data_IF_019408787433
#
_entry.id   IF_019408787433
#
_cell.length_a   1.000
_cell.length_b   1.000
_cell.length_c   1.000
_cell.angle_alpha   90.00
_cell.angle_beta   90.00
_cell.angle_gamma   90.00
#
_symmetry.space_group_name_H-M   'P 1'
#
loop_
_entity.id
_entity.type
_entity.pdbx_description
1 polymer ?
#
# COMPACT_ATOMS: atom_id res chain seq x y z
N UNK A 1 4.86 23.86 -0.46
CA UNK A 1 4.41 22.43 0.14
C UNK A 1 5.34 21.71 -0.78
N UNK A 2 6.01 20.82 0.34
CA UNK A 2 7.63 20.17 0.02
C UNK A 2 6.81 18.48 -0.01
N UNK A 3 5.99 18.20 0.88
CA UNK A 3 5.73 16.59 1.37
C UNK A 3 4.16 16.42 1.55
N UNK A 4 3.48 15.03 1.47
CA UNK A 4 2.23 15.19 1.59
C UNK A 4 2.41 13.08 2.56
N UNK A 5 2.08 13.19 3.55
CA UNK A 5 1.83 11.87 4.42
C UNK A 5 0.31 11.83 3.97
N UNK A 6 0.33 10.29 3.50
CA UNK A 6 -1.45 9.75 3.14
C UNK A 6 -1.98 8.64 3.70
N UNK A 7 -2.62 8.18 4.64
CA UNK A 7 -3.20 7.20 5.39
C UNK A 7 -4.23 7.04 4.33
N UNK A 8 -4.72 6.11 3.76
CA UNK A 8 -5.29 5.54 3.00
C UNK A 8 -6.28 4.17 2.93
N UNK A 9 -7.94 4.54 3.55
CA UNK A 9 -8.39 2.76 3.99
C UNK A 9 -9.73 3.43 3.67
N UNK A 10 -10.74 2.09 2.97
CA UNK A 10 -12.00 2.28 3.25
C UNK A 10 -13.07 2.41 4.36
N UNK A 11 -13.95 3.02 4.85
CA UNK A 11 -14.60 3.33 3.24
C UNK A 11 -14.30 4.90 3.19
N UNK A 12 -14.57 4.89 1.03
CA UNK A 12 -14.86 6.68 0.78
C UNK A 12 -16.23 6.46 0.33
N UNK A 13 -15.98 8.27 0.16
CA UNK A 13 -17.33 9.04 -0.19
C UNK A 13 -17.40 8.69 -1.53
N UNK A 14 -16.47 8.49 -2.22
CA UNK A 14 -17.21 8.31 -3.80
C UNK A 14 -16.03 6.93 -4.61
N UNK A 15 -16.68 5.86 -5.48
CA UNK A 15 -16.12 5.06 -5.83
C UNK A 15 -14.28 5.09 -6.23
N UNK A 16 -14.38 6.22 -7.07
CA UNK A 16 -12.84 6.95 -7.42
C UNK A 16 -13.06 8.32 -7.19
N UNK A 17 -12.27 9.09 -6.64
CA UNK A 17 -11.83 9.79 -7.05
C UNK A 17 -11.38 11.14 -7.91
N UNK A 18 -11.95 11.70 -8.93
CA UNK A 18 -11.50 12.47 -9.84
C UNK A 18 -11.40 14.00 -9.59
N UNK A 19 -11.56 14.34 -8.27
CA UNK A 19 -11.76 15.96 -7.70
C UNK A 19 -10.51 16.00 -7.01
N UNK A 20 -9.71 16.81 -7.64
CA UNK A 20 -8.51 16.86 -7.20
C UNK A 20 -6.64 16.59 -8.15
N UNK A 21 -7.02 15.56 -9.00
CA UNK A 21 -5.96 15.63 -9.79
C UNK A 21 -5.67 16.63 -10.34
N UNK A 22 -6.18 17.82 -10.89
CA UNK A 22 -5.41 18.92 -11.63
C UNK A 22 -4.74 19.78 -10.33
N UNK A 23 -4.63 19.52 -9.00
CA UNK A 23 -4.52 20.13 -7.87
C UNK A 23 -3.23 19.48 -7.56
N UNK A 24 -3.51 17.61 -7.15
CA UNK A 24 -2.09 16.81 -7.40
C UNK A 24 -1.57 17.30 -8.15
N UNK A 25 -1.55 17.06 -9.60
CA UNK A 25 -0.46 17.11 -10.92
C UNK A 25 0.28 18.59 -10.68
N UNK A 26 -0.33 19.40 -9.95
CA UNK A 26 0.34 20.61 -9.92
C UNK A 26 1.25 20.70 -8.92
N UNK A 27 0.96 20.62 -7.79
CA UNK A 27 1.55 20.09 -6.64
C UNK A 27 2.94 18.76 -7.16
N UNK A 28 3.00 18.16 -7.72
CA UNK A 28 4.13 17.17 -8.46
C UNK A 28 4.80 18.00 -9.13
N UNK A 29 4.23 18.77 -10.10
CA UNK A 29 4.89 20.08 -11.10
C UNK A 29 5.98 20.21 -10.50
N UNK A 30 5.46 21.04 -8.94
CA UNK A 30 6.27 22.26 -8.10
C UNK A 30 7.46 21.41 -7.21
N UNK A 31 7.57 20.04 -7.30
CA UNK A 31 7.94 18.86 -6.31
C UNK A 31 7.78 18.65 -5.12
N UNK A 32 6.56 18.38 -5.08
CA UNK A 32 5.86 18.03 -3.90
C UNK A 32 6.04 16.65 -3.94
N UNK A 33 6.35 16.14 -2.88
CA UNK A 33 6.67 14.38 -2.93
C UNK A 33 5.29 13.85 -2.36
N UNK A 34 4.99 13.26 -2.61
CA UNK A 34 3.61 12.02 -1.77
C UNK A 34 4.11 10.71 -1.32
N UNK A 35 3.49 10.19 -0.46
CA UNK A 35 4.23 9.17 0.13
C UNK A 35 2.84 8.45 0.75
N UNK A 36 2.28 7.52 0.45
CA UNK A 36 1.40 6.89 0.31
C UNK A 36 1.15 5.54 1.07
N UNK A 37 0.53 5.45 2.25
CA UNK A 37 0.63 3.77 2.86
C UNK A 37 -1.07 3.62 2.65
N UNK A 38 -1.49 2.19 1.82
CA UNK A 38 -2.79 2.03 1.56
C UNK A 38 -3.47 0.67 1.91
N UNK A 39 -4.27 0.71 2.72
CA UNK A 39 -5.06 -0.45 2.92
C UNK A 39 -5.03 -1.76 1.84
N UNK A 40 -5.06 -2.64 2.04
CA UNK A 40 -4.77 -3.48 0.86
C UNK A 40 -6.19 -3.76 0.38
N UNK A 41 -7.52 -3.88 1.25
CA UNK A 41 -9.32 -3.47 0.72
C UNK A 41 -9.37 -2.54 -0.51
N UNK A 42 -8.64 -1.53 -0.37
CA UNK A 42 -8.55 -0.51 -1.34
C UNK A 42 -8.63 -1.05 -2.93
N UNK A 43 -7.24 -2.02 -3.19
CA UNK A 43 -7.10 -2.45 -4.63
C UNK A 43 -8.56 -3.15 -4.88
N UNK A 44 -9.28 -3.82 -3.96
CA UNK A 44 -10.37 -4.79 -4.55
C UNK A 44 -11.60 -3.62 -4.88
N UNK A 45 -11.68 -2.41 -4.59
CA UNK A 45 -12.53 -1.17 -4.73
C UNK A 45 -12.48 -0.76 -6.52
N UNK A 46 -13.83 -0.56 -6.99
CA UNK A 46 -13.91 -0.17 -8.45
C UNK A 46 -13.36 1.12 -8.66
N UNK A 47 -12.17 1.01 -9.66
CA UNK A 47 -11.28 1.96 -10.30
C UNK A 47 -10.00 2.72 -9.17
N UNK A 48 -9.95 2.02 -8.45
CA UNK A 48 -8.92 2.42 -7.23
C UNK A 48 -7.86 1.75 -7.83
N UNK A 49 -7.52 0.50 -8.34
CA UNK A 49 -5.90 0.17 -8.46
C UNK A 49 -5.89 1.03 -10.15
N UNK A 50 -6.50 1.38 -10.94
CA UNK A 50 -6.08 2.29 -11.82
C UNK A 50 -5.71 3.71 -11.41
N UNK A 51 -6.41 4.28 -10.18
CA UNK A 51 -5.61 5.68 -9.46
C UNK A 51 -4.44 5.47 -8.62
N UNK A 52 -3.77 4.35 -8.18
CA UNK A 52 -3.27 3.95 -7.58
C UNK A 52 -1.94 4.06 -8.24
N UNK A 53 -2.11 3.44 -10.10
CA UNK A 53 -0.87 3.05 -11.18
C UNK A 53 -1.08 4.84 -11.68
N UNK A 54 -1.54 5.35 -11.60
CA UNK A 54 -1.74 7.08 -11.97
C UNK A 54 -0.47 7.43 -11.22
N UNK A 55 -1.12 7.63 -10.26
CA UNK A 55 -0.30 7.98 -9.01
C UNK A 55 1.19 7.46 -8.76
N UNK A 56 1.16 6.24 -9.05
CA UNK A 56 2.32 5.63 -9.10
C UNK A 56 3.59 5.96 -10.26
N UNK A 57 2.92 5.86 -11.39
CA UNK A 57 3.17 6.82 -13.00
C UNK A 57 3.95 7.71 -12.39
N UNK A 58 3.13 8.67 -11.72
CA UNK A 58 3.12 10.33 -11.10
C UNK A 58 4.13 10.47 -10.66
N UNK A 59 5.37 9.46 -10.36
CA UNK A 59 6.04 9.37 -9.25
C UNK A 59 5.87 9.77 -7.73
N UNK A 60 4.54 9.14 -7.67
CA UNK A 60 4.36 9.01 -6.05
C UNK A 60 4.66 7.67 -5.17
N UNK A 61 5.04 7.68 -3.71
CA UNK A 61 5.62 6.52 -3.18
C UNK A 61 4.14 5.77 -2.44
N UNK A 62 4.31 4.67 -3.16
CA UNK A 62 3.11 3.85 -2.62
C UNK A 62 3.16 2.52 -1.96
N UNK A 63 2.90 2.29 -0.70
CA UNK A 63 3.24 1.19 0.27
C UNK A 63 1.80 0.54 0.80
N UNK A 64 1.74 -0.83 0.83
CA UNK A 64 0.90 -1.79 1.19
C UNK A 64 1.02 -2.06 2.69
N UNK A 65 0.01 -1.61 3.33
CA UNK A 65 -0.38 -2.32 4.89
C UNK A 65 -1.46 -2.42 5.52
N UNK A 66 -1.70 -3.49 5.78
CA UNK A 66 -2.96 -4.52 6.55
C UNK A 66 -3.49 -3.39 7.79
N UNK A 67 -2.46 -2.67 8.56
CA UNK A 67 -3.09 -2.25 9.56
C UNK A 67 -3.18 -0.61 9.55
N UNK A 68 -3.72 -0.25 8.87
CA UNK A 68 -4.01 1.23 8.48
C UNK A 68 -4.81 1.81 9.31
N UNK A 69 -4.54 2.56 10.82
CA UNK A 69 -5.75 3.13 11.80
C UNK A 69 -6.97 3.62 11.54
N UNK A 70 -6.40 4.47 10.68
CA UNK A 70 -7.39 5.68 10.00
C UNK A 70 -6.80 6.26 8.67
N UNK A 71 -8.17 7.33 8.50
CA UNK A 71 -7.24 8.04 6.90
C UNK A 71 -6.81 9.41 7.75
N UNK A 72 -5.91 9.96 7.08
CA UNK A 72 -4.94 10.84 7.50
C UNK A 72 -4.23 11.72 6.10
N UNK A 73 -4.32 12.79 6.15
CA UNK A 73 -3.38 13.49 5.21
C UNK A 73 -2.68 14.59 6.17
N UNK A 74 -1.17 14.58 5.62
CA UNK A 74 -0.52 15.92 6.35
C UNK A 74 -0.18 16.05 5.53
N UNK A 75 0.17 17.52 5.56
CA UNK A 75 0.70 18.59 4.54
C UNK A 75 2.36 19.02 5.15
N UNK A 76 3.41 18.91 5.10
CA UNK A 76 4.78 20.09 5.50
C UNK A 76 4.78 19.53 6.87
N UNK A 77 4.70 18.61 7.32
CA UNK A 77 3.77 18.19 8.50
C UNK A 77 3.42 19.58 9.38
N UNK A 78 3.08 20.06 9.38
CA UNK A 78 2.16 21.75 9.76
C UNK A 78 0.84 21.65 9.56
N UNK A 79 0.01 20.74 8.26
CA UNK A 79 -1.47 20.83 8.65
C UNK A 79 -1.76 19.19 8.18
N UNK A 80 -2.23 18.68 9.51
CA UNK A 80 -3.13 17.29 9.50
C UNK A 80 -4.76 17.60 9.47
N UNK A 81 -5.35 16.74 8.41
CA UNK A 81 -6.34 16.32 8.14
C UNK A 81 -6.63 14.86 8.35
N UNK A 82 -7.69 14.69 9.58
CA UNK A 82 -8.29 13.41 9.74
C UNK A 82 -9.79 12.99 10.15
N UNK A 83 -10.30 12.13 10.08
CA UNK A 83 -11.63 11.94 10.45
C UNK A 83 -11.68 12.06 11.77
N UNK A 84 -12.97 12.43 12.72
CA UNK A 84 -12.87 12.65 13.80
C UNK A 84 -13.52 11.13 14.20
N UNK A 85 -14.55 10.31 13.34
CA UNK A 85 -14.50 9.43 13.88
C UNK A 85 -14.19 8.05 12.69
N UNK A 86 -13.64 7.31 13.01
CA UNK A 86 -12.83 6.22 11.78
C UNK A 86 -14.37 5.47 12.09
N UNK A 87 -14.36 4.98 10.11
CA UNK A 87 -15.49 4.44 9.22
C UNK A 87 -16.83 5.25 9.04
N UNK A 88 -16.90 6.28 9.18
CA UNK A 88 -17.54 7.91 8.89
C UNK A 88 -17.15 8.45 7.38
N UNK A 89 -17.71 7.94 6.57
CA UNK A 89 -16.58 8.59 5.33
C UNK A 89 -17.34 10.21 4.95
N UNK A 90 -18.66 10.35 5.49
CA UNK A 90 -19.50 11.96 5.89
C UNK A 90 -19.54 12.25 6.80
N UNK A 91 -18.46 11.64 7.99
CA UNK A 91 -18.45 12.32 9.06
C UNK A 91 -17.41 13.74 9.34
N UNK A 92 -17.56 14.06 10.38
CA UNK A 92 -16.80 15.76 11.01
C UNK A 92 -15.02 15.32 10.56
N UNK A 93 -14.47 15.98 9.84
CA UNK A 93 -12.87 15.81 9.82
C UNK A 93 -12.23 16.98 10.67
N UNK A 94 -11.03 16.64 11.72
CA UNK A 94 -10.37 17.34 12.61
C UNK A 94 -9.26 18.01 11.79
N UNK A 95 -8.96 19.21 11.71
CA UNK A 95 -7.80 20.39 10.81
C UNK A 95 -6.89 20.40 12.26
N UNK A 96 -5.94 19.55 11.95
CA UNK A 96 -4.46 19.96 13.10
C UNK A 96 -3.59 20.85 12.32
N UNK A 97 -3.51 22.09 13.21
CA UNK A 97 -2.09 22.73 13.04
C UNK A 97 -0.81 22.25 13.85
N UNK A 98 0.16 23.05 13.50
CA UNK A 98 1.30 22.23 14.05
C UNK A 98 1.37 22.55 15.89
N UNK A 99 1.49 21.52 16.04
CA UNK A 99 1.78 20.45 17.90
C UNK A 99 2.04 19.45 18.13
N UNK A 100 2.08 18.77 19.46
CA UNK A 100 2.86 17.91 19.69
C UNK A 100 1.97 16.58 19.13
N UNK A 101 0.60 17.26 18.81
CA UNK A 101 -0.27 15.84 18.24
C UNK A 101 -0.10 15.20 16.86
N UNK A 102 0.38 16.48 16.24
CA UNK A 102 0.79 16.05 14.69
C UNK A 102 1.84 15.67 14.50
N UNK A 103 3.04 16.24 15.70
CA UNK A 103 4.36 15.53 15.76
C UNK A 103 4.01 14.05 15.74
N UNK A 104 3.16 13.68 16.54
CA UNK A 104 3.22 12.04 16.78
C UNK A 104 2.42 11.38 15.79
N UNK A 105 1.42 12.34 15.21
CA UNK A 105 0.41 11.49 13.87
C UNK A 105 1.92 11.44 12.69
N UNK A 106 2.96 12.66 12.71
CA UNK A 106 3.89 12.10 11.76
C UNK A 106 4.60 11.09 11.92
N UNK A 107 5.28 10.77 13.76
CA UNK A 107 5.81 9.54 13.94
C UNK A 107 5.10 8.44 13.61
N UNK A 108 3.81 8.23 13.54
CA UNK A 108 3.34 6.97 13.77
C UNK A 108 3.57 6.99 11.97
N UNK A 109 3.23 7.64 11.04
CA UNK A 109 3.13 7.64 9.62
C UNK A 109 4.59 6.90 9.19
N UNK A 110 5.58 7.19 10.05
CA UNK A 110 7.03 6.91 9.76
C UNK A 110 7.04 5.27 10.04
N UNK A 111 6.70 4.93 11.51
CA UNK A 111 6.85 3.85 11.60
C UNK A 111 5.85 2.84 11.14
N UNK A 112 4.73 3.51 10.83
CA UNK A 112 3.47 2.66 9.81
C UNK A 112 4.30 2.36 7.98
N UNK A 113 5.06 3.03 7.59
CA UNK A 113 6.11 3.60 6.65
C UNK A 113 7.07 2.33 6.60
N UNK A 114 7.69 2.47 7.68
CA UNK A 114 8.77 0.92 7.81
C UNK A 114 8.44 -0.28 7.91
N UNK A 115 6.97 -0.62 8.35
CA UNK A 115 6.64 -1.42 8.03
C UNK A 115 5.76 -1.97 6.87
N UNK A 116 5.27 -1.03 6.13
CA UNK A 116 4.69 -1.19 4.71
C UNK A 116 5.37 -1.54 3.47
N UNK A 117 5.09 -2.37 2.86
CA UNK A 117 5.47 -3.20 2.17
C UNK A 117 5.41 -2.20 0.43
N UNK A 118 7.07 -2.01 -0.59
CA UNK A 118 6.51 -0.66 -1.50
C UNK A 118 5.44 -1.79 -2.05
N UNK A 119 4.59 -0.69 -3.46
CA UNK A 119 4.32 -0.91 -4.39
C UNK A 119 4.58 -0.48 -5.43
N UNK A 120 4.69 -1.24 -6.64
CA UNK A 120 4.89 -0.91 -7.80
C UNK A 120 4.11 -1.38 -9.13
N UNK A 121 4.20 -0.76 -10.10
CA UNK A 121 3.32 -1.30 -11.36
C UNK A 121 3.83 -1.37 -12.44
N UNK A 122 4.19 -2.48 -13.03
CA UNK A 122 4.61 -2.48 -14.42
C UNK A 122 3.82 -2.30 -15.96
N UNK A 123 4.31 -2.05 -16.79
CA UNK A 123 3.70 -1.79 -17.81
C UNK A 123 2.96 -2.65 -18.33
N UNK A 124 2.56 -3.62 -18.41
CA UNK A 124 1.43 -4.52 -18.55
C UNK A 124 0.65 -4.57 -17.83
N UNK A 125 -0.03 -3.48 -17.01
CA UNK A 125 -0.97 -3.32 -16.07
C UNK A 125 -0.59 -4.31 -14.75
N UNK A 126 0.03 -5.26 -14.57
CA UNK A 126 0.39 -5.88 -13.67
C UNK A 126 0.91 -5.05 -12.90
N UNK A 127 0.49 -5.80 -11.01
CA UNK A 127 1.49 -4.87 -10.03
C UNK A 127 2.37 -5.77 -8.74
N UNK A 128 3.56 -4.89 -8.59
CA UNK A 128 4.25 -6.16 -8.40
C UNK A 128 4.83 -5.21 -6.42
N UNK A 129 4.62 -6.15 -5.73
CA UNK A 129 4.36 -5.71 -4.47
C UNK A 129 5.96 -6.45 -3.25
N UNK A 130 6.75 -5.13 -3.18
CA UNK A 130 8.02 -5.35 -2.83
C UNK A 130 9.12 -6.05 -3.77
N UNK A 131 10.18 -6.23 -3.41
CA UNK A 131 11.20 -6.58 -3.95
C UNK A 131 11.20 -8.60 -4.45
N UNK A 132 10.47 -8.96 -5.25
CA UNK A 132 9.98 -10.02 -5.31
C UNK A 132 11.00 -11.05 -6.64
N UNK A 133 11.89 -10.52 -7.18
CA UNK A 133 12.78 -11.56 -8.09
C UNK A 133 13.14 -12.49 -7.44
N UNK A 134 13.24 -13.01 -6.22
CA UNK A 134 13.47 -13.95 -5.92
C UNK A 134 12.96 -15.28 -5.98
N UNK A 135 11.71 -15.27 -6.11
CA UNK A 135 10.99 -16.74 -6.23
C UNK A 135 10.78 -17.23 -7.57
N UNK A 136 10.89 -16.09 -8.85
CA UNK A 136 10.45 -16.63 -9.84
C UNK A 136 8.93 -16.32 -10.54
N UNK A 137 8.17 -16.37 -11.75
CA UNK A 137 7.67 -15.68 -12.43
C UNK A 137 6.30 -15.91 -11.83
N UNK A 138 5.57 -16.92 -11.33
CA UNK A 138 4.30 -17.77 -10.32
C UNK A 138 4.24 -17.39 -8.90
N UNK A 139 5.42 -17.19 -8.56
CA UNK A 139 5.56 -15.94 -7.08
C UNK A 139 5.75 -14.94 -6.82
N UNK A 140 6.37 -14.19 -7.75
CA UNK A 140 6.62 -13.04 -7.38
C UNK A 140 5.68 -11.84 -7.72
N UNK A 141 4.43 -12.14 -8.33
CA UNK A 141 3.23 -11.25 -7.65
C UNK A 141 2.37 -11.77 -6.85
N UNK A 142 2.22 -13.05 -6.42
CA UNK A 142 1.87 -13.90 -5.38
C UNK A 142 2.47 -13.39 -3.79
N UNK A 143 3.91 -13.35 -3.88
CA UNK A 143 4.08 -13.64 -2.30
C UNK A 143 4.53 -11.94 -1.90
N UNK A 144 4.24 -10.79 -2.58
CA UNK A 144 3.57 -9.42 -1.89
C UNK A 144 2.69 -9.18 -1.79
N UNK A 145 1.66 -9.73 -1.99
CA UNK A 145 0.34 -9.81 -1.92
C UNK A 145 -0.20 -10.34 -0.36
N UNK A 146 0.27 -11.25 -0.69
CA UNK A 146 0.33 -12.23 0.86
C UNK A 146 0.72 -11.78 1.84
N UNK A 147 2.33 -10.98 1.82
CA UNK A 147 3.32 -10.40 3.02
C UNK A 147 2.41 -9.45 3.19
N UNK A 148 1.84 -8.51 2.20
CA UNK A 148 0.87 -6.92 2.17
C UNK A 148 -0.74 -7.55 3.62
N UNK A 149 -0.99 -8.68 3.68
CA UNK A 149 -2.30 -8.93 4.39
C UNK A 149 -3.58 -9.16 3.45
N UNK A 150 -3.04 -9.46 2.47
CA UNK A 150 -4.37 -9.06 1.27
C UNK A 150 -5.56 -10.77 1.33
N UNK A 151 -6.53 -10.63 1.46
CA UNK A 151 -6.89 -11.84 1.74
C UNK A 151 -6.86 -12.91 0.17
N UNK A 152 -7.10 -13.73 0.52
CA UNK A 152 -6.47 -15.06 -0.20
C UNK A 152 -7.57 -15.04 -1.71
N UNK A 153 -8.81 -15.01 -1.57
CA UNK A 153 -9.74 -14.15 -2.31
C UNK A 153 -9.68 -13.35 -3.42
N UNK A 154 -9.20 -12.44 -2.40
CA UNK A 154 -8.35 -11.42 -3.74
C UNK A 154 -7.53 -10.95 -4.36
N UNK A 155 -6.38 -12.20 -3.70
CA UNK A 155 -4.96 -12.45 -4.37
C UNK A 155 -5.67 -13.50 -5.21
N UNK A 156 -6.45 -14.17 -5.50
CA UNK A 156 -6.81 -15.25 -6.72
C UNK A 156 -7.61 -14.38 -7.84
N UNK A 157 -8.62 -13.17 -7.34
CA UNK A 157 -9.17 -12.88 -7.95
C UNK A 157 -8.48 -11.95 -8.79
N UNK A 158 -7.31 -11.45 -8.28
CA UNK A 158 -6.16 -10.35 -8.96
C UNK A 158 -5.78 -11.50 -9.79
N UNK A 159 -4.54 -12.26 -9.20
CA UNK A 159 -3.93 -13.30 -10.46
C UNK A 159 -4.81 -13.44 -11.36
N UNK A 160 -6.45 -13.77 -11.28
CA UNK A 160 -6.78 -14.23 -12.58
C UNK A 160 -7.00 -15.78 -12.15
N UNK A 161 -6.75 -16.53 -11.43
CA UNK A 161 -6.86 -17.70 -10.73
C UNK A 161 -7.48 -18.09 -9.62
N UNK A 162 -8.17 -19.60 -9.42
CA UNK A 162 -9.13 -20.14 -8.48
C UNK A 162 -8.23 -20.09 -7.04
N UNK A 163 -9.30 -20.00 -6.12
CA UNK A 163 -8.85 -19.95 -5.19
C UNK A 163 -7.94 -21.75 -4.58
N UNK A 164 -8.25 -22.73 -4.80
CA UNK A 164 -7.55 -23.79 -5.48
C UNK A 164 -6.44 -23.89 -5.92
N UNK A 165 -6.29 -22.95 -7.05
CA UNK A 165 -4.95 -22.53 -7.64
C UNK A 165 -3.97 -22.02 -6.94
N UNK A 166 -4.20 -21.14 -6.22
CA UNK A 166 -3.88 -20.05 -5.34
C UNK A 166 -3.49 -20.43 -3.96
N UNK A 167 -3.99 -21.73 -3.45
CA UNK A 167 -3.76 -22.61 -2.75
C UNK A 167 -2.33 -23.89 -2.78
N UNK A 168 -2.27 -23.96 -3.61
CA UNK A 168 -1.43 -24.73 -4.64
C UNK A 168 0.00 -24.25 -4.89
N UNK A 169 0.02 -22.87 -5.12
CA UNK A 169 0.66 -22.17 -5.33
C UNK A 169 1.90 -21.55 -3.63
N UNK A 170 0.76 -21.33 -3.20
CA UNK A 170 0.97 -21.21 -1.51
C UNK A 170 1.69 -22.44 -0.71
N UNK A 171 1.70 -23.59 -0.97
CA UNK A 171 1.97 -24.99 -0.83
C UNK A 171 3.71 -24.75 -2.07
N UNK A 172 3.94 -24.34 -3.13
CA UNK A 172 4.86 -24.20 -3.52
C UNK A 172 6.15 -23.41 -2.85
N UNK A 173 5.23 -22.24 -1.64
CA UNK A 173 6.20 -21.50 -1.54
C UNK A 173 6.89 -22.16 -0.46
N UNK A 174 6.01 -22.92 0.67
CA UNK A 174 6.34 -23.42 1.45
C UNK A 174 7.28 -24.85 1.48
N UNK A 175 7.45 -24.93 0.46
CA UNK A 175 8.42 -25.94 -0.20
C UNK A 175 9.55 -25.15 -0.63
N UNK A 176 9.98 -24.34 -1.69
CA UNK A 176 10.26 -23.33 -1.70
C UNK A 176 11.37 -23.02 -0.95
N UNK A 177 10.46 -22.49 0.26
CA UNK A 177 11.41 -21.44 1.42
C UNK A 177 11.43 -22.44 2.38
N UNK A 178 10.98 -24.21 2.48
CA UNK A 178 11.30 -24.99 3.71
C UNK A 178 10.62 -24.43 4.88
N UNK A 179 9.29 -23.86 4.33
CA UNK A 179 8.74 -23.01 5.52
C UNK A 179 7.38 -24.16 6.25
N UNK A 180 7.25 -24.34 7.46
CA UNK A 180 5.96 -25.48 7.84
C UNK A 180 4.94 -24.42 8.47
N UNK A 181 4.89 -22.96 8.71
CA UNK A 181 3.61 -21.97 8.38
C UNK A 181 3.50 -21.12 7.94
N UNK A 182 2.42 -20.51 7.57
CA UNK A 182 2.03 -19.40 6.55
C UNK A 182 3.33 -18.17 7.16
N UNK A 183 2.92 -18.04 8.82
CA UNK A 183 3.94 -17.02 9.22
C UNK A 183 5.88 -17.51 9.20
N UNK A 184 5.99 -18.66 9.13
CA UNK A 184 7.33 -18.43 8.72
C UNK A 184 7.80 -18.46 7.19
N UNK A 185 6.48 -18.82 6.71
CA UNK A 185 6.81 -18.84 4.94
C UNK A 185 7.16 -16.70 4.84
N UNK A 186 5.89 -16.32 5.54
CA UNK A 186 6.00 -15.04 5.58
C UNK A 186 7.14 -14.29 5.44
N UNK A 187 7.81 -14.99 6.53
CA UNK A 187 9.14 -13.97 7.56
C UNK A 187 10.40 -14.50 6.77
N UNK A 188 10.76 -15.92 6.54
CA UNK A 188 11.78 -15.73 5.10
C UNK A 188 11.19 -15.67 3.78
N UNK A 189 10.59 -15.13 3.44
CA UNK A 189 9.93 -14.33 2.19
C UNK A 189 10.67 -13.12 2.56
N UNK A 190 10.46 -12.54 3.61
CA UNK A 190 11.17 -11.28 3.98
C UNK A 190 12.58 -10.86 4.01
N UNK A 191 12.79 -11.62 4.87
CA UNK A 191 14.10 -12.10 4.50
C UNK A 191 15.05 -12.39 3.75
N UNK A 192 14.26 -12.76 2.68
CA UNK A 192 14.89 -13.28 1.12
C UNK A 192 14.67 -12.04 0.40
N UNK A 193 13.29 -11.13 0.12
CA UNK A 193 13.45 -9.94 0.17
C UNK A 193 14.10 -8.79 0.79
N UNK A 194 15.02 -8.75 1.76
CA UNK A 194 16.02 -7.77 2.62
C UNK A 194 16.88 -7.65 1.98
N UNK A 195 17.35 -8.88 1.60
CA UNK A 195 19.19 -10.09 1.45
C UNK A 195 19.47 -9.67 -0.20
N UNK A 196 18.38 -9.43 -1.31
CA UNK A 196 18.25 -8.94 -2.64
C UNK A 196 18.32 -8.13 -2.81
N UNK A 197 18.04 -6.56 -1.88
CA UNK A 197 18.77 -5.18 -2.22
C UNK A 197 20.06 -4.97 -1.73
N UNK A 198 21.58 -6.08 -1.89
CA UNK A 198 22.49 -5.62 -1.24
C UNK A 198 23.35 -5.55 -2.22
N UNK A 199 23.08 -6.06 -3.32
CA UNK A 199 24.42 -6.33 -4.93
C UNK A 199 23.90 -5.21 -5.97
N UNK A 200 24.05 -4.10 -5.70
CA UNK A 200 23.71 -3.30 -7.01
C UNK A 200 24.72 -1.94 -6.38
#
# INVERSE_FOLDING_TARGET
MKEVLCLIRPPFLVSAPNKGEDSRAEARKRGVRYRNIVHPDTLALPGWPEILRQDYEAGEEIRLLSEVPFKMIVADRELGLLPLKVGEPRGPMLLLRRSAVLDALCELFETLWMKAVPLSFASDNSFTIGTAAAFGPQLETMVPLLAAGVNDKVVAERLGISERTLMRRIDTLYQTLNARSRFQAGWLAALHMMSGGSEG
#
